data_IF_837880535066
#
_entry.id   IF_837880535066
#
_cell.length_a   1.000
_cell.length_b   1.000
_cell.length_c   1.000
_cell.angle_alpha   90.00
_cell.angle_beta   90.00
_cell.angle_gamma   90.00
#
_symmetry.space_group_name_H-M   'P 1'
#
loop_
_entity.id
_entity.type
_entity.pdbx_description
1 polymer ?
#
# COMPACT_ATOMS: atom_id res chain seq x y z
N UNK A 1 7.00 1.49 -17.31
CA UNK A 1 6.92 0.28 -16.18
C UNK A 1 5.06 0.23 -15.90
N UNK A 2 4.06 -0.39 -16.56
CA UNK A 2 2.41 -0.45 -16.36
C UNK A 2 2.04 -0.90 -14.97
N UNK A 3 1.78 0.19 -14.30
CA UNK A 3 1.05 -0.19 -12.40
C UNK A 3 0.22 -0.21 -12.56
N UNK A 4 -0.66 -0.61 -11.54
CA UNK A 4 -2.54 -1.06 -11.58
C UNK A 4 -2.96 -0.77 -9.93
N UNK A 5 -3.74 -0.15 -9.90
CA UNK A 5 -4.41 -0.12 -8.43
C UNK A 5 -5.76 -0.98 -8.27
N UNK A 6 -6.05 -1.63 -7.93
CA UNK A 6 -7.52 -1.92 -7.81
C UNK A 6 -7.82 -1.58 -6.41
N UNK A 7 -9.13 -1.38 -6.12
CA UNK A 7 -10.02 -0.86 -5.42
C UNK A 7 -11.04 -1.44 -5.11
N UNK A 8 -11.94 -2.08 -3.50
CA UNK A 8 -12.87 -2.83 -3.49
C UNK A 8 -13.38 -2.50 -2.17
N UNK A 9 -14.55 -3.18 -1.81
CA UNK A 9 -14.48 -2.89 -0.11
C UNK A 9 -14.45 -4.57 0.28
N UNK A 10 -13.90 -4.46 1.65
CA UNK A 10 -13.34 -5.35 2.27
C UNK A 10 -14.92 -5.77 2.92
N UNK A 11 -15.21 -7.21 2.99
CA UNK A 11 -16.36 -7.87 3.50
C UNK A 11 -16.07 -8.64 4.62
N UNK A 12 -17.17 -9.25 5.18
CA UNK A 12 -16.59 -9.92 6.40
C UNK A 12 -16.47 -11.39 6.08
N UNK A 13 -16.37 -11.88 4.54
CA UNK A 13 -15.97 -12.86 3.76
C UNK A 13 -14.53 -12.95 3.62
N UNK A 14 -13.35 -13.95 3.98
CA UNK A 14 -12.37 -13.85 3.57
C UNK A 14 -12.35 -14.88 2.06
N UNK A 15 -13.07 -15.26 1.69
CA UNK A 15 -13.41 -16.41 0.65
C UNK A 15 -13.72 -15.61 -0.57
N UNK A 16 -14.53 -14.67 -0.06
CA UNK A 16 -14.94 -13.48 -1.64
C UNK A 16 -13.61 -12.84 -1.33
N UNK A 17 -13.34 -12.18 -0.32
CA UNK A 17 -12.33 -10.82 -0.52
C UNK A 17 -11.22 -11.81 -0.96
N UNK A 18 -10.97 -13.03 -0.81
CA UNK A 18 -9.46 -13.69 -1.86
C UNK A 18 -10.65 -13.90 -3.24
N UNK A 19 -11.65 -13.98 -3.58
CA UNK A 19 -12.13 -14.26 -4.99
C UNK A 19 -12.02 -12.51 -5.73
N UNK A 20 -12.16 -11.79 -4.94
CA UNK A 20 -12.23 -10.56 -5.81
C UNK A 20 -10.42 -9.96 -6.06
N UNK A 21 -9.50 -10.68 -4.95
CA UNK A 21 -8.17 -9.88 -5.04
C UNK A 21 -7.45 -10.76 -5.86
N UNK A 22 -7.69 -12.57 -6.50
CA UNK A 22 -7.26 -13.17 -7.20
C UNK A 22 -7.94 -12.89 -8.65
N UNK A 23 -9.34 -12.08 -8.86
CA UNK A 23 -9.46 -11.33 -10.47
C UNK A 23 -9.27 -9.82 -10.52
N UNK A 24 -8.79 -9.13 -9.82
CA UNK A 24 -7.83 -8.18 -10.09
C UNK A 24 -6.67 -8.72 -9.99
N UNK A 25 -5.69 -9.59 -9.88
CA UNK A 25 -4.63 -9.78 -9.89
C UNK A 25 -4.17 -10.27 -11.46
N UNK A 26 -5.73 -11.11 -11.60
CA UNK A 26 -5.56 -12.04 -13.28
C UNK A 26 -6.00 -10.85 -14.56
N UNK A 27 -7.15 -9.76 -13.78
CA UNK A 27 -7.03 -8.75 -14.37
C UNK A 27 -5.95 -7.75 -15.27
N UNK A 28 -5.03 -7.46 -14.26
CA UNK A 28 -3.93 -6.66 -14.30
C UNK A 28 -2.92 -6.86 -14.93
N UNK A 29 -2.67 -8.61 -14.90
CA UNK A 29 -2.12 -9.20 -15.39
C UNK A 29 -1.82 -9.48 -17.02
N UNK A 30 -3.41 -9.49 -17.07
CA UNK A 30 -3.89 -9.63 -18.70
C UNK A 30 -3.86 -8.03 -19.31
N UNK A 31 -3.57 -7.01 -18.90
CA UNK A 31 -3.50 -5.98 -18.64
C UNK A 31 -1.95 -5.29 -19.29
N UNK A 32 -1.06 -6.45 -18.74
CA UNK A 32 -0.10 -6.51 -19.15
C UNK A 32 1.00 -5.42 -17.60
N UNK A 33 0.27 -4.91 -16.49
CA UNK A 33 1.02 -4.28 -15.35
C UNK A 33 1.95 -5.05 -14.90
N UNK A 34 2.63 -4.56 -14.24
CA UNK A 34 4.00 -5.09 -13.45
C UNK A 34 4.07 -5.01 -12.14
N UNK A 35 3.18 -4.03 -11.56
CA UNK A 35 2.97 -3.89 -10.34
C UNK A 35 1.05 -3.77 -10.13
N UNK A 36 0.75 -4.58 -8.91
CA UNK A 36 -0.69 -4.22 -8.36
C UNK A 36 -0.62 -4.11 -6.98
N UNK A 37 -1.01 -2.53 -6.76
CA UNK A 37 -1.45 -2.36 -5.45
C UNK A 37 -2.96 -2.45 -4.81
N UNK A 38 -2.99 -3.47 -3.61
CA UNK A 38 -3.80 -3.21 -3.41
C UNK A 38 -4.82 -2.84 -1.79
N UNK A 39 -5.71 -2.91 -1.33
CA UNK A 39 -6.04 -2.11 -0.34
C UNK A 39 -5.13 -2.47 0.81
N UNK A 40 -6.42 -2.04 2.17
CA UNK A 40 -5.33 -2.14 3.54
C UNK A 40 -6.18 -3.89 4.25
N UNK A 41 -5.74 -4.36 4.86
CA UNK A 41 -6.51 -5.43 5.76
C UNK A 41 -7.49 -6.29 5.00
N UNK A 42 -6.74 -7.22 4.06
CA UNK A 42 -7.75 -7.50 3.38
C UNK A 42 -8.18 -9.04 3.41
N UNK A 43 -8.20 -9.46 4.80
CA UNK A 43 -8.79 -10.87 5.27
C UNK A 43 -10.48 -10.99 5.11
N UNK A 44 -10.81 -9.92 6.11
CA UNK A 44 -11.67 -9.83 6.36
C UNK A 44 -12.63 -8.40 7.34
N UNK A 45 -13.64 -7.93 7.41
CA UNK A 45 -13.31 -6.33 7.89
C UNK A 45 -15.67 -6.27 7.92
N UNK A 46 -16.03 -5.62 8.46
CA UNK A 46 -16.97 -5.39 9.07
C UNK A 46 -17.07 -4.15 9.85
N UNK A 47 -18.94 -3.68 9.17
CA UNK A 47 -19.08 -2.00 10.03
C UNK A 47 -19.50 -2.56 11.40
N UNK A 48 -19.86 -3.65 11.71
CA UNK A 48 -20.19 -4.06 12.99
C UNK A 48 -19.38 -4.44 14.09
N UNK A 49 -18.36 -5.03 13.63
CA UNK A 49 -17.35 -5.60 14.49
C UNK A 49 -15.76 -4.66 13.79
N UNK A 50 -15.69 -3.56 14.76
CA UNK A 50 -14.35 -3.07 14.21
C UNK A 50 -13.37 -4.22 14.39
N UNK A 51 -13.15 -4.91 15.20
CA UNK A 51 -12.20 -5.88 15.77
C UNK A 51 -11.62 -7.09 14.74
N UNK A 52 -12.91 -7.39 13.36
CA UNK A 52 -12.84 -7.90 12.59
C UNK A 52 -11.84 -8.20 12.09
N UNK A 53 -11.14 -7.57 11.62
CA UNK A 53 -10.13 -7.94 10.82
C UNK A 53 -8.56 -8.71 11.40
N UNK A 54 -8.51 -8.40 13.19
CA UNK A 54 -7.82 -8.82 13.97
C UNK A 54 -7.84 -10.42 14.16
N UNK A 55 -9.21 -10.33 14.18
CA UNK A 55 -10.09 -11.66 14.55
C UNK A 55 -9.65 -13.29 13.94
N UNK A 56 -9.67 -12.42 12.28
CA UNK A 56 -9.73 -13.14 11.18
C UNK A 56 -8.29 -13.23 10.78
N UNK A 57 -7.24 -12.74 12.05
CA UNK A 57 -5.71 -12.94 11.34
C UNK A 57 -5.40 -14.27 10.49
N UNK A 58 -4.69 -14.36 9.97
CA UNK A 58 -4.19 -15.88 9.53
C UNK A 58 -2.42 -15.96 9.06
N UNK A 59 -1.82 -16.91 9.44
CA UNK A 59 -0.51 -17.49 9.43
C UNK A 59 -0.33 -17.11 7.39
N UNK A 60 0.85 -16.98 7.55
CA UNK A 60 1.51 -16.40 5.71
C UNK A 60 1.13 -17.86 5.17
N UNK A 61 0.75 -19.04 5.78
CA UNK A 61 0.46 -20.49 5.38
C UNK A 61 -1.50 -20.75 5.50
N UNK A 62 -1.76 -19.87 5.34
CA UNK A 62 -3.17 -20.09 5.59
C UNK A 62 -3.72 -20.10 4.27
N UNK A 63 -4.93 -20.71 4.19
CA UNK A 63 -5.33 -20.64 2.62
C UNK A 63 -5.83 -19.37 2.01
N UNK A 64 -6.08 -18.19 2.55
CA UNK A 64 -6.25 -16.99 2.19
C UNK A 64 -4.63 -16.62 1.34
N UNK A 65 -3.78 -16.60 2.00
CA UNK A 65 -2.27 -16.51 1.10
C UNK A 65 -1.78 -17.37 0.18
N UNK A 66 -2.32 -18.25 0.50
CA UNK A 66 -2.10 -19.78 -0.68
C UNK A 66 -2.72 -19.57 -1.88
N UNK A 67 -3.87 -19.48 -1.52
CA UNK A 67 -4.57 -19.10 -3.15
C UNK A 67 -4.25 -17.66 -3.89
N UNK A 68 -3.93 -16.44 -2.75
CA UNK A 68 -3.14 -15.42 -3.72
C UNK A 68 -1.85 -15.60 -4.59
N UNK A 69 -0.87 -16.44 -3.56
CA UNK A 69 0.35 -17.45 -4.03
C UNK A 69 0.18 -18.28 -5.16
N UNK A 70 -1.16 -18.66 -5.27
CA UNK A 70 -1.67 -19.84 -6.34
C UNK A 70 -1.95 -18.77 -7.93
N UNK A 71 -2.35 -18.00 -7.83
CA UNK A 71 -3.02 -17.05 -8.48
C UNK A 71 -1.82 -16.19 -8.85
N UNK A 72 -0.73 -15.80 -7.80
CA UNK A 72 0.62 -15.02 -8.25
C UNK A 72 1.32 -16.01 -8.96
N UNK A 73 1.71 -16.92 -8.93
CA UNK A 73 2.46 -18.28 -9.87
C UNK A 73 2.30 -18.05 -11.38
N UNK A 74 1.00 -17.61 -11.53
CA UNK A 74 0.19 -17.93 -13.13
C UNK A 74 0.71 -16.88 -14.21
N UNK A 75 1.72 -15.64 -13.76
CA UNK A 75 1.48 -14.47 -14.20
C UNK A 75 2.92 -14.10 -13.84
N UNK A 76 3.57 -12.71 -14.26
CA UNK A 76 4.87 -11.91 -13.23
C UNK A 76 4.71 -10.63 -13.13
N UNK A 77 3.07 -10.62 -12.61
CA UNK A 77 2.55 -9.48 -11.98
C UNK A 77 3.31 -9.64 -10.35
N UNK A 78 3.81 -8.71 -9.55
CA UNK A 78 3.90 -8.14 -8.46
C UNK A 78 2.63 -7.65 -8.15
N UNK A 79 2.35 -8.97 -6.88
CA UNK A 79 1.11 -7.78 -5.96
C UNK A 79 1.57 -7.47 -4.14
N UNK A 80 1.03 -6.12 -4.02
CA UNK A 80 1.19 -5.63 -2.84
C UNK A 80 -0.34 -5.66 -1.96
N UNK A 81 -0.23 -6.13 -0.96
CA UNK A 81 -1.34 -5.96 -0.45
C UNK A 81 -1.32 -6.15 1.27
N UNK A 82 -2.04 -6.04 2.21
CA UNK A 82 -2.16 -5.89 3.95
C UNK A 82 -2.64 -6.97 4.51
N UNK A 83 -2.40 -7.79 5.19
CA UNK A 83 -3.57 -8.79 5.93
C UNK A 83 -3.24 -8.93 7.24
N UNK A 84 -3.54 -9.15 8.49
CA UNK A 84 -3.24 -9.32 10.01
C UNK A 84 -2.30 -10.55 9.94
N UNK A 85 -1.64 -10.58 10.72
CA UNK A 85 -0.61 -12.35 11.34
C UNK A 85 -1.12 -12.28 12.64
N UNK A 86 -1.60 -13.59 13.34
CA UNK A 86 -1.29 -13.59 14.47
C UNK A 86 0.06 -13.74 14.96
N UNK A 87 0.02 -12.24 16.36
CA UNK A 87 1.42 -12.26 17.18
C UNK A 87 1.45 -13.06 18.51
N UNK A 88 0.50 -12.61 18.95
CA UNK A 88 -0.34 -13.53 20.73
C UNK A 88 -1.63 -13.54 20.70
N UNK A 89 -1.77 -14.11 21.68
CA UNK A 89 -2.98 -14.24 22.05
C UNK A 89 -3.77 -13.25 21.80
N UNK A 90 -4.46 -12.88 20.96
CA UNK A 90 -5.92 -11.67 20.71
C UNK A 90 -5.05 -10.62 20.19
N UNK A 91 -4.02 -10.56 19.31
CA UNK A 91 -3.10 -9.52 18.73
C UNK A 91 -2.94 -9.87 17.34
N UNK A 92 -2.56 -9.33 16.67
CA UNK A 92 -1.88 -9.34 15.85
C UNK A 92 -0.68 -8.19 15.21
N UNK A 93 0.04 -8.77 13.62
CA UNK A 93 0.28 -7.61 13.22
C UNK A 93 0.02 -7.35 11.62
N UNK A 94 -0.70 -6.14 11.99
CA UNK A 94 -0.58 -5.18 10.03
C UNK A 94 0.55 -5.83 9.08
N UNK A 95 0.12 -6.81 8.15
CA UNK A 95 1.76 -6.82 7.27
C UNK A 95 1.45 -6.83 5.88
N UNK A 96 2.30 -5.67 5.03
CA UNK A 96 2.25 -6.05 3.92
C UNK A 96 2.87 -7.00 3.52
N UNK A 97 2.40 -7.86 2.63
CA UNK A 97 3.17 -8.70 1.35
C UNK A 97 3.14 -8.02 0.38
N UNK A 98 4.62 -8.66 -0.20
CA UNK A 98 4.86 -8.62 -1.91
C UNK A 98 4.90 -10.21 -2.58
N UNK A 99 3.97 -10.45 -3.44
CA UNK A 99 3.43 -12.03 -3.98
C UNK A 99 4.42 -11.52 -5.32
N UNK A 100 5.01 -12.36 -5.87
CA UNK A 100 5.71 -12.72 -7.14
C UNK A 100 5.78 -14.22 -7.69
N UNK A 101 5.20 -14.65 -8.80
CA UNK A 101 5.96 -15.87 -9.13
C UNK A 101 5.30 -16.74 -8.06
N UNK A 102 4.34 -16.95 -7.44
CA UNK A 102 3.78 -17.66 -6.31
C UNK A 102 4.48 -17.61 -5.11
N UNK A 103 5.53 -16.68 -4.86
CA UNK A 103 6.55 -16.74 -3.55
C UNK A 103 5.94 -15.15 -3.03
N UNK A 104 6.27 -14.91 -1.76
CA UNK A 104 6.26 -13.98 -1.22
C UNK A 104 7.72 -13.55 -0.88
N UNK A 105 8.04 -12.51 -1.60
CA UNK A 105 9.31 -11.42 -2.13
C UNK A 105 9.70 -10.46 -0.90
N UNK A 106 9.00 -9.92 -0.23
CA UNK A 106 8.66 -8.94 0.85
C UNK A 106 7.98 -9.01 1.60
N UNK A 107 7.98 -8.42 2.71
CA UNK A 107 6.99 -8.62 4.16
C UNK A 107 7.74 -6.59 4.63
N UNK A 108 6.78 -6.18 5.16
CA UNK A 108 6.83 -5.48 5.89
C UNK A 108 5.45 -5.20 6.96
N UNK A 109 5.76 -5.29 8.76
CA UNK A 109 5.50 -4.92 9.60
C UNK A 109 5.22 -3.28 9.44
N UNK A 110 3.71 -3.11 9.87
CA UNK A 110 3.32 -1.25 10.08
C UNK A 110 4.06 -1.02 11.30
N UNK A 111 4.92 0.32 10.78
CA UNK A 111 5.42 0.98 11.92
C UNK A 111 4.21 1.97 12.73
N UNK A 112 3.46 2.74 12.16
CA UNK A 112 2.69 3.87 12.32
C UNK A 112 1.29 3.13 12.39
N UNK A 113 0.92 2.78 13.63
CA UNK A 113 -0.53 1.95 14.05
C UNK A 113 -1.29 3.65 14.00
N UNK A 114 -3.09 3.57 13.43
CA UNK A 114 -3.68 4.11 13.69
C UNK A 114 -4.39 4.83 15.00
N UNK A 115 -3.59 5.00 16.19
CA UNK A 115 -4.08 6.08 16.99
C UNK A 115 -4.41 7.09 17.59
N UNK A 116 -5.85 7.45 16.25
CA UNK A 116 -5.83 8.66 15.87
C UNK A 116 -7.84 8.73 15.69
N UNK A 117 -8.09 10.17 15.59
CA UNK A 117 -9.65 10.11 15.71
C UNK A 117 -10.45 9.28 15.89
N UNK A 118 -10.58 9.07 17.16
CA UNK A 118 -10.94 7.75 18.24
C UNK A 118 -10.86 6.72 17.66
N UNK A 119 -10.08 6.23 17.10
CA UNK A 119 -9.86 5.04 17.03
C UNK A 119 -7.98 4.39 17.30
N UNK A 120 -8.06 3.25 17.88
CA UNK A 120 -7.11 2.99 18.21
C UNK A 120 -6.34 1.91 18.00
N UNK A 121 -5.61 1.53 16.58
CA UNK A 121 -5.34 0.67 16.23
C UNK A 121 -3.96 -0.68 17.15
N UNK A 122 -3.28 -0.10 18.43
CA UNK A 122 -2.22 -0.25 19.19
C UNK A 122 -3.12 -1.36 20.10
N UNK A 123 -4.41 -1.11 19.92
CA UNK A 123 -5.12 -2.09 21.26
C UNK A 123 -4.73 -3.30 20.87
N UNK A 124 -5.21 -3.63 19.75
CA UNK A 124 -5.08 -5.10 19.36
C UNK A 124 -3.51 -5.46 18.36
N UNK A 125 -3.04 -4.25 17.71
CA UNK A 125 -2.39 -4.57 16.66
C UNK A 125 -0.98 -4.10 17.30
N UNK A 126 -0.06 -5.42 16.79
CA UNK A 126 1.65 -4.91 17.30
C UNK A 126 2.59 -4.32 16.51
N UNK A 127 3.50 -3.43 16.79
CA UNK A 127 3.74 -2.04 15.70
C UNK A 127 5.22 -2.75 15.16
N UNK A 128 5.41 -2.74 13.85
CA UNK A 128 6.83 -3.20 13.53
C UNK A 128 7.82 -2.04 14.11
N UNK A 129 9.25 -2.77 13.44
CA UNK A 129 10.39 -1.91 14.52
C UNK A 129 11.70 -1.95 13.46
N UNK A 130 11.09 -2.36 12.30
CA UNK A 130 12.09 -1.96 10.85
C UNK A 130 11.48 -1.60 9.52
N UNK A 131 12.37 -0.81 8.94
CA UNK A 131 12.02 -0.61 8.15
C UNK A 131 12.03 -1.12 6.35
N UNK A 132 10.83 -1.51 5.68
CA UNK A 132 10.83 -2.41 4.95
C UNK A 132 11.94 -2.07 3.64
N UNK A 133 12.18 -3.11 3.47
CA UNK A 133 12.83 -3.95 2.44
C UNK A 133 12.83 -3.03 0.90
N UNK A 134 13.48 -2.66 -0.26
CA UNK A 134 13.25 -1.87 -1.84
C UNK A 134 12.85 -3.02 -2.35
N UNK A 135 11.65 -2.95 -2.99
CA UNK A 135 11.25 -4.39 -4.61
C UNK A 135 12.16 -3.85 -5.66
N UNK A 136 13.28 -4.62 -6.37
CA UNK A 136 13.01 -4.18 -7.47
C UNK A 136 12.61 -4.74 -8.58
N UNK A 137 12.22 -4.11 -9.92
CA UNK A 137 11.37 -4.17 -10.36
C UNK A 137 11.89 -3.16 -11.75
N UNK A 138 11.77 -3.68 -13.28
CA UNK A 138 11.21 -2.94 -14.68
C UNK A 138 12.94 -1.89 -14.46
N UNK A 139 13.87 -1.61 -13.60
CA UNK A 139 14.77 -0.61 -13.30
C UNK A 139 14.44 0.33 -12.57
N UNK A 140 13.52 0.11 -11.60
CA UNK A 140 12.73 1.08 -10.47
C UNK A 140 12.80 0.43 -9.37
N UNK A 141 13.10 1.12 -8.03
CA UNK A 141 12.89 0.32 -6.50
C UNK A 141 11.57 1.03 -5.94
N UNK A 142 10.75 0.21 -5.40
CA UNK A 142 9.43 -0.31 -4.70
C UNK A 142 9.84 0.18 -3.37
N UNK A 143 9.69 1.45 -2.97
CA UNK A 143 9.31 1.34 -1.26
C UNK A 143 7.80 1.37 -0.42
N UNK A 144 8.12 0.23 0.47
CA UNK A 144 6.63 0.00 0.54
C UNK A 144 5.88 0.65 2.06
N UNK A 145 4.83 0.95 2.38
CA UNK A 145 4.03 1.88 3.04
C UNK A 145 2.97 1.54 3.58
N UNK A 146 2.19 1.40 4.78
CA UNK A 146 1.12 1.28 5.11
C UNK A 146 0.02 2.53 5.64
N UNK A 147 -0.83 3.04 4.67
CA UNK A 147 -2.39 3.63 5.06
C UNK A 147 -1.17 5.13 5.79
N UNK A 148 -1.93 4.77 7.47
CA UNK A 148 -1.25 5.44 8.21
C UNK A 148 -0.02 6.28 8.04
N UNK A 149 1.16 5.27 7.68
CA UNK A 149 2.52 5.45 7.36
C UNK A 149 2.70 6.91 6.26
N UNK A 150 1.76 7.37 5.74
CA UNK A 150 1.53 8.10 4.55
C UNK A 150 1.63 9.93 5.50
N UNK A 151 0.98 10.18 6.67
CA UNK A 151 1.47 11.00 7.50
C UNK A 151 2.87 11.27 8.46
N UNK A 152 3.74 10.33 8.20
CA UNK A 152 5.19 10.50 8.40
C UNK A 152 6.11 10.74 7.66
N UNK A 153 6.26 11.76 7.21
CA UNK A 153 7.20 12.13 5.82
C UNK A 153 8.88 11.47 6.53
N UNK A 154 9.13 11.04 7.26
CA UNK A 154 10.53 10.73 7.66
C UNK A 154 10.47 9.21 6.83
N UNK A 155 8.87 8.39 7.14
CA UNK A 155 8.79 7.14 6.57
C UNK A 155 9.04 7.25 4.78
N UNK A 156 8.66 8.65 4.17
CA UNK A 156 9.28 8.29 2.49
C UNK A 156 10.22 8.92 2.45
N UNK A 157 11.04 10.00 3.22
CA UNK A 157 12.21 10.51 2.88
C UNK A 157 13.35 8.74 3.55
N UNK A 158 12.90 8.28 4.47
CA UNK A 158 13.71 7.02 4.47
C UNK A 158 13.86 6.10 3.56
N UNK A 159 12.62 6.10 2.62
CA UNK A 159 12.48 5.23 1.90
C UNK A 159 13.38 5.89 0.39
N UNK A 160 13.03 7.18 -0.02
CA UNK A 160 13.53 7.79 -0.67
C UNK A 160 15.02 7.75 -0.80
N UNK A 161 15.58 7.85 0.05
CA UNK A 161 17.14 7.94 0.67
C UNK A 161 17.69 6.89 0.17
N UNK A 162 16.68 5.65 0.76
CA UNK A 162 17.43 4.09 0.40
C UNK A 162 17.30 4.01 -1.39
N UNK A 163 16.79 5.11 -2.17
CA UNK A 163 17.20 4.93 -3.64
C UNK A 163 15.25 4.26 -3.83
N UNK A 164 14.51 4.42 -3.46
CA UNK A 164 13.10 4.42 -4.11
C UNK A 164 12.95 5.42 -5.02
N UNK A 165 11.94 5.05 -6.20
CA UNK A 165 11.57 5.55 -7.26
C UNK A 165 10.05 5.46 -7.49
N UNK A 166 9.27 4.96 -6.36
CA UNK A 166 8.08 4.28 -6.29
C UNK A 166 7.87 4.31 -4.81
N UNK A 167 6.77 4.95 -4.37
CA UNK A 167 5.92 4.28 -2.99
C UNK A 167 4.81 3.76 -3.14
N UNK A 168 4.30 2.53 -2.40
CA UNK A 168 3.84 1.99 -2.76
C UNK A 168 2.85 1.70 -1.50
N UNK A 169 1.48 1.98 -0.99
CA UNK A 169 0.87 2.39 -0.28
C UNK A 169 -0.72 1.52 -0.38
N UNK A 170 -0.64 0.98 0.20
CA UNK A 170 -1.91 -0.33 0.58
C UNK A 170 -2.87 0.79 1.89
N UNK A 171 -3.91 1.01 1.68
CA UNK A 171 -4.55 1.91 2.61
C UNK A 171 -6.62 1.79 2.60
N UNK A 172 -6.74 1.20 4.10
CA UNK A 172 -7.91 1.71 4.24
C UNK A 172 -8.26 3.07 4.82
N UNK A 173 -8.26 4.10 4.08
CA UNK A 173 -8.43 5.70 4.72
C UNK A 173 -10.33 5.98 4.98
N UNK A 174 -10.18 5.76 6.27
CA UNK A 174 -11.13 6.10 6.89
C UNK A 174 -11.72 7.42 6.86
N UNK A 175 -13.50 7.55 6.53
CA UNK A 175 -14.37 8.56 6.75
C UNK A 175 -14.03 9.23 7.57
N UNK A 176 -14.65 10.41 7.34
CA UNK A 176 -14.65 11.83 8.23
C UNK A 176 -14.13 12.96 7.82
N UNK A 177 -14.54 14.20 8.91
CA UNK A 177 -14.46 15.70 8.29
C UNK A 177 -13.01 15.78 7.31
N UNK A 178 -12.33 16.57 6.38
CA UNK A 178 -11.95 16.78 5.23
C UNK A 178 -10.92 15.28 4.79
N UNK A 179 -11.32 14.07 5.57
CA UNK A 179 -10.29 13.26 5.23
C UNK A 179 -10.10 12.45 3.30
N UNK A 180 -10.74 13.06 2.94
CA UNK A 180 -10.11 13.11 1.17
C UNK A 180 -9.33 13.78 0.79
N UNK A 181 -9.51 15.43 1.60
CA UNK A 181 -8.72 16.57 1.62
C UNK A 181 -7.36 16.19 2.30
N UNK A 182 -6.92 15.30 3.15
CA UNK A 182 -5.92 14.91 3.63
C UNK A 182 -5.42 13.78 3.27
N UNK A 183 -6.01 12.87 1.87
CA UNK A 183 -5.47 12.05 1.43
C UNK A 183 -5.01 12.82 0.18
N UNK A 184 -5.43 13.42 -0.48
CA UNK A 184 -5.03 13.90 -1.63
C UNK A 184 -3.83 14.95 -1.41
N UNK A 185 -3.83 15.70 -0.62
CA UNK A 185 -2.62 16.79 -0.01
C UNK A 185 -1.28 15.93 0.42
N UNK A 186 -1.45 14.83 1.44
CA UNK A 186 -0.88 14.16 2.01
C UNK A 186 0.17 12.97 0.90
N UNK A 187 -0.30 12.61 -0.53
CA UNK A 187 0.18 11.93 -1.26
C UNK A 187 0.62 12.72 -2.37
N UNK A 188 0.60 13.71 -2.96
CA UNK A 188 0.74 14.87 -3.48
C UNK A 188 2.06 15.26 -2.72
N UNK A 189 2.02 16.09 -1.41
CA UNK A 189 3.35 16.25 -0.85
C UNK A 189 4.49 15.61 -0.45
N UNK A 190 4.42 13.90 -0.43
CA UNK A 190 5.23 12.80 -0.34
C UNK A 190 5.70 13.40 -1.49
N UNK A 191 5.04 12.66 -2.88
CA UNK A 191 5.64 12.68 -3.82
C UNK A 191 6.48 13.97 -4.63
N UNK A 192 6.39 15.11 -4.02
CA UNK A 192 7.04 16.10 -4.04
C UNK A 192 8.48 16.04 -3.01
N UNK A 193 8.20 15.95 -1.96
CA UNK A 193 9.22 15.62 -0.82
C UNK A 193 10.23 14.92 -1.31
N UNK A 194 9.81 13.76 -2.08
CA UNK A 194 10.45 12.47 -2.09
C UNK A 194 11.17 12.52 -3.52
N UNK A 195 10.42 13.13 -4.84
CA UNK A 195 10.80 12.74 -6.01
C UNK A 195 10.38 11.57 -6.29
N UNK A 196 9.25 11.04 -5.84
CA UNK A 196 9.11 9.71 -6.38
C UNK A 196 7.56 9.41 -6.61
N UNK A 197 7.60 8.38 -7.66
CA UNK A 197 5.60 8.26 -7.62
C UNK A 197 4.98 8.00 -6.49
N UNK A 198 4.05 7.85 -6.52
CA UNK A 198 3.04 7.25 -5.46
C UNK A 198 1.93 6.54 -5.81
N UNK A 199 1.92 5.19 -6.07
CA UNK A 199 1.19 4.44 -6.26
C UNK A 199 0.12 3.61 -4.79
N UNK A 200 -1.08 4.66 -4.92
CA UNK A 200 -2.10 4.04 -3.52
C UNK A 200 -3.23 3.50 -3.53
N UNK A 201 -3.54 2.83 -3.09
CA UNK A 201 -4.84 1.65 -3.30
C UNK A 201 -5.43 1.85 -1.68
N UNK A 202 -6.74 2.58 -2.56
CA UNK A 202 -7.39 3.01 -1.06
C UNK A 202 -8.85 1.68 -1.40
N UNK A 203 -9.28 1.43 0.14
CA UNK A 203 -10.36 0.38 -0.22
C UNK A 203 -11.45 1.58 0.39
N UNK A 204 -12.84 0.72 -0.47
CA UNK A 204 -13.95 1.79 -0.80
C UNK A 204 -15.03 1.02 0.51
N UNK A 205 -15.74 1.65 0.20
CA UNK A 205 -17.35 1.33 0.91
C UNK A 205 -17.52 2.30 1.97
N UNK A 206 -18.71 2.24 2.89
CA UNK A 206 -19.20 2.79 3.78
C UNK A 206 -18.30 3.54 4.42
N UNK A 207 -17.43 2.97 5.07
CA UNK A 207 -16.22 3.22 6.18
C UNK A 207 -15.34 4.56 5.74
N UNK A 208 -14.86 3.52 4.46
CA UNK A 208 -13.16 3.80 3.99
C UNK A 208 -13.85 5.22 2.61
N UNK A 209 -13.02 6.11 1.66
CA UNK A 209 -12.96 7.05 1.30
C UNK A 209 -13.04 6.31 -0.34
N UNK A 210 -12.22 4.97 -0.58
CA UNK A 210 -11.54 5.03 -2.34
C UNK A 210 -10.51 5.95 -2.27
N UNK A 211 -10.81 6.33 -3.49
CA UNK A 211 -10.18 7.12 -3.99
C UNK A 211 -8.46 7.10 -4.36
N UNK A 212 -8.45 6.02 -4.57
CA UNK A 212 -7.17 5.00 -4.83
C UNK A 212 -6.50 5.99 -6.46
N UNK A 213 -4.94 6.32 -6.17
CA UNK A 213 -4.35 6.93 -7.44
C UNK A 213 -3.38 6.72 -7.40
N UNK A 214 -2.61 7.16 -8.77
CA UNK A 214 -1.10 7.25 -8.85
C UNK A 214 -0.52 8.69 -9.19
N UNK A 215 0.14 9.30 -8.17
CA UNK A 215 0.82 10.54 -8.56
C UNK A 215 2.18 10.38 -8.95
N UNK A 216 2.31 11.27 -9.77
CA UNK A 216 3.51 11.87 -10.53
C UNK A 216 4.45 12.74 -9.31
N UNK A 217 6.37 12.27 -9.73
CA UNK A 217 6.88 12.95 -8.92
C UNK A 217 7.03 14.29 -8.41
N UNK A 218 5.96 14.85 -9.58
CA UNK A 218 5.85 16.16 -9.00
C UNK A 218 4.70 16.84 -8.47
N UNK A 219 3.59 15.75 -7.87
CA UNK A 219 2.63 16.08 -7.47
C UNK A 219 1.38 16.16 -7.74
N UNK A 220 1.59 15.77 -9.57
CA UNK A 220 0.15 16.03 -10.46
C UNK A 220 -0.19 14.31 -10.40
N UNK A 221 -1.54 14.34 -9.99
CA UNK A 221 -2.51 12.94 -10.38
C UNK A 221 -2.51 12.75 -11.45
N UNK A 222 -2.05 11.29 -12.18
CA UNK A 222 -2.27 10.47 -13.36
C UNK A 222 -2.75 9.63 -13.58
N UNK A 223 -3.57 8.98 -12.42
CA UNK A 223 -4.74 7.96 -12.66
C UNK A 223 -5.49 8.08 -11.23
N UNK A 224 -6.59 8.13 -11.41
CA UNK A 224 -7.82 8.02 -10.04
C UNK A 224 -8.97 7.11 -10.16
N UNK A 225 -9.25 6.43 -9.54
CA UNK A 225 -10.40 6.33 -8.98
C UNK A 225 -11.32 6.85 -8.03
N UNK A 226 -12.90 7.02 -8.24
CA UNK A 226 -13.91 7.45 -7.22
C UNK A 226 -14.16 7.15 -6.16
N UNK A 227 -15.25 6.60 -5.75
CA UNK A 227 -15.53 5.96 -4.62
C UNK A 227 -16.29 4.51 -4.81
N UNK A 228 -16.11 3.83 -5.76
CA UNK A 228 -16.84 2.62 -6.32
C UNK A 228 -15.57 1.74 -6.51
N UNK A 229 -16.05 0.19 -6.44
CA UNK A 229 -14.86 -1.01 -6.76
C UNK A 229 -14.18 -0.58 -8.57
N UNK A 230 -13.01 -0.49 -8.39
CA UNK A 230 -12.01 -0.13 -9.92
C UNK A 230 -11.02 -0.81 -9.87
N UNK A 231 -10.57 -0.52 -10.70
CA UNK A 231 -8.86 -1.09 -11.16
C UNK A 231 -8.48 -0.09 -12.49
N UNK A 232 -7.60 0.47 -11.67
CA UNK A 232 -7.26 1.47 -12.29
C UNK A 232 -5.75 1.70 -13.17
N UNK A 233 -4.99 1.96 -14.51
CA UNK A 233 -4.04 1.84 -14.90
C UNK A 233 -3.11 3.10 -14.54
N UNK A 234 -1.51 3.09 -14.93
CA UNK A 234 -0.61 4.23 -14.77
C UNK A 234 0.49 3.93 -15.51
N UNK A 235 1.04 4.41 -16.30
CA UNK A 235 2.30 4.18 -16.95
C UNK A 235 3.15 5.24 -16.14
N UNK A 236 4.17 4.30 -15.36
CA UNK A 236 5.58 5.29 -15.17
C UNK A 236 7.04 5.20 -15.17
N UNK A 237 7.54 5.89 -15.54
CA UNK A 237 9.38 5.32 -15.81
C UNK A 237 10.38 6.00 -15.02
N UNK A 238 11.06 4.82 -14.85
CA UNK A 238 12.63 5.87 -14.31
C UNK A 238 13.21 6.88 -15.05
N UNK A 239 12.83 6.86 -16.38
CA UNK A 239 13.20 8.55 -17.21
C UNK A 239 12.67 9.46 -16.08
N UNK A 240 11.28 9.58 -16.06
CA UNK A 240 10.24 10.75 -15.85
C UNK A 240 11.16 11.20 -13.94
N UNK A 241 11.27 9.92 -13.14
CA UNK A 241 12.22 10.02 -11.87
C UNK A 241 13.35 10.65 -12.14
N UNK A 242 14.13 11.00 -13.01
CA UNK A 242 15.65 10.97 -13.22
C UNK A 242 15.32 12.54 -13.71
N UNK A 243 14.94 12.85 -14.57
CA UNK A 243 14.28 14.17 -14.79
C UNK A 243 14.00 14.87 -14.28
N UNK A 244 12.96 14.74 -12.85
CA UNK A 244 12.48 15.33 -12.37
C UNK A 244 13.08 15.74 -10.96
N UNK A 245 14.40 14.80 -10.48
CA UNK A 245 15.58 14.92 -9.59
C UNK A 245 16.89 15.71 -10.07
N UNK A 246 16.68 16.03 -11.73
CA UNK A 246 17.77 16.73 -12.07
C UNK A 246 16.86 18.52 -11.85
N UNK A 247 15.74 18.44 -12.04
CA UNK A 247 15.04 19.92 -12.43
C UNK A 247 14.87 20.57 -10.74
N UNK A 248 14.40 19.14 -9.92
CA UNK A 248 14.29 19.46 -8.64
C UNK A 248 15.11 18.87 -7.43
N UNK A 249 16.31 18.80 -7.45
CA UNK A 249 17.09 18.52 -6.62
C UNK A 249 16.86 18.42 -4.75
N UNK A 250 15.86 18.45 -4.46
CA UNK A 250 15.09 18.10 -3.00
C UNK A 250 15.87 16.93 -2.34
N UNK A 251 16.39 15.79 -2.54
CA UNK A 251 16.78 15.07 -1.88
C UNK A 251 18.25 15.21 -1.87
N UNK A 252 19.18 16.18 -2.81
CA UNK A 252 20.67 16.79 -2.63
C UNK A 252 20.70 17.88 -2.07
N UNK A 253 19.60 18.64 -1.83
CA UNK A 253 19.68 20.18 -1.40
C UNK A 253 19.14 20.06 0.08
N UNK A 254 18.58 18.77 0.91
CA UNK A 254 18.28 18.66 2.35
C UNK A 254 19.70 19.01 3.32
N UNK A 255 19.70 19.60 4.76
CA UNK A 255 20.28 19.95 5.35
C UNK A 255 20.32 19.28 6.53
N UNK A 256 18.94 17.93 6.98
CA UNK A 256 18.87 17.43 8.17
C UNK A 256 19.67 16.29 7.52
N UNK A 257 19.63 15.39 8.72
CA UNK A 257 20.44 13.98 8.48
C UNK A 257 19.22 13.00 7.79
N UNK A 258 19.23 12.01 7.78
CA UNK A 258 18.63 10.71 7.14
C UNK A 258 17.50 10.46 8.49
N UNK A 259 16.32 10.22 8.22
CA UNK A 259 15.50 10.40 9.58
C UNK A 259 15.95 8.58 10.32
N UNK A 260 15.81 8.41 11.62
CA UNK A 260 16.42 7.43 12.19
C UNK A 260 15.25 6.61 13.02
N UNK A 261 14.91 5.37 12.65
CA UNK A 261 13.68 4.77 13.01
C UNK A 261 14.79 4.09 14.76
N UNK A 262 13.99 5.10 16.02
CA UNK A 262 13.85 4.19 17.48
C UNK A 262 13.43 3.56 18.11
#
# INVERSE_FOLDING_TARGET
MKVAVGQFAVTPDAQQNAQTCTALMANAARQNAALLVLPEALLARSDSDPDMSVKSAQSLDGDYVLRLREESARNRLTTLLTLHIPTSKGRAANTLIALRGGEIIAQYQKIHLYDAFAMQESRLVDAGSTLPPLIEMEGMKVGLMTCYDLRFPEMALSLALAGADVLALPAAWVRGPLKEHHWTTLLAARALDTTCYIVASGECGNRNIGQSRVVDPLGVTIAAAGERPELIFAEISATRVAQVREQLPVLKNRRFAAPELF
#
